data_IF_264869859746
#
_entry.id   IF_264869859746
#
_cell.length_a   1.000
_cell.length_b   1.000
_cell.length_c   1.000
_cell.angle_alpha   90.00
_cell.angle_beta   90.00
_cell.angle_gamma   90.00
#
_symmetry.space_group_name_H-M   'P 1'
#
loop_
_entity.id
_entity.type
_entity.pdbx_description
1 polymer ?
#
# COMPACT_ATOMS: atom_id res chain seq x y z
N UNK A 1 -15.63 40.91 28.16
CA UNK A 1 -15.18 40.07 27.27
C UNK A 1 -15.38 38.42 26.95
N UNK A 2 -16.38 37.83 26.82
CA UNK A 2 -16.78 36.80 26.33
C UNK A 2 -15.55 35.79 25.74
N UNK A 3 -15.16 34.82 25.91
CA UNK A 3 -14.12 33.91 25.38
C UNK A 3 -15.59 33.08 24.49
N UNK A 4 -15.78 33.65 23.07
CA UNK A 4 -16.51 32.32 21.84
C UNK A 4 -15.54 30.85 22.15
N UNK A 5 -15.81 30.26 23.20
CA UNK A 5 -15.96 28.78 22.91
C UNK A 5 -16.35 28.42 21.10
N UNK A 6 -15.03 27.77 20.72
CA UNK A 6 -15.35 26.98 19.68
C UNK A 6 -16.45 25.71 20.14
N UNK A 7 -18.24 25.71 19.82
CA UNK A 7 -18.21 24.91 19.58
C UNK A 7 -17.92 23.56 18.92
N UNK A 8 -17.86 22.40 18.88
CA UNK A 8 -17.23 20.67 18.64
C UNK A 8 -18.90 20.72 17.88
N UNK A 9 -18.70 20.63 16.81
CA UNK A 9 -19.83 19.61 16.04
C UNK A 9 -20.30 18.77 17.42
N UNK A 10 -21.95 18.51 17.29
CA UNK A 10 -22.41 18.04 18.21
C UNK A 10 -22.00 16.35 17.13
N UNK A 11 -21.28 15.57 17.58
CA UNK A 11 -21.34 14.20 17.74
C UNK A 11 -22.68 12.88 17.97
N UNK A 12 -23.62 13.80 17.18
CA UNK A 12 -25.29 13.18 17.75
C UNK A 12 -24.96 11.78 16.69
N UNK A 13 -25.43 10.66 17.11
CA UNK A 13 -25.36 9.31 16.25
C UNK A 13 -26.61 9.36 15.44
N UNK A 14 -25.90 9.33 14.44
CA UNK A 14 -26.71 9.72 12.60
C UNK A 14 -28.35 9.27 13.14
N UNK A 15 -28.77 10.01 13.36
CA UNK A 15 -30.45 9.83 13.17
C UNK A 15 -31.13 8.54 12.37
N UNK A 16 -30.88 8.80 11.03
CA UNK A 16 -31.26 8.04 9.95
C UNK A 16 -30.50 6.97 9.58
N UNK A 17 -30.83 5.68 10.08
CA UNK A 17 -30.28 4.46 9.48
C UNK A 17 -29.71 4.34 8.29
N UNK A 18 -29.01 4.63 7.85
CA UNK A 18 -28.45 4.57 6.17
C UNK A 18 -29.09 3.42 5.57
N UNK A 19 -29.04 3.39 4.42
CA UNK A 19 -29.15 2.04 3.60
C UNK A 19 -28.03 1.60 3.38
N UNK A 20 -27.55 0.17 2.64
CA UNK A 20 -26.36 -0.58 2.67
C UNK A 20 -25.73 0.24 1.24
N UNK A 21 -26.59 0.92 0.82
CA UNK A 21 -25.78 1.38 -0.77
C UNK A 21 -24.79 3.04 0.02
N UNK A 22 -25.48 3.60 1.22
CA UNK A 22 -25.03 5.01 1.30
C UNK A 22 -24.15 4.30 2.79
N UNK A 23 -23.88 2.97 2.65
CA UNK A 23 -22.48 2.76 3.63
C UNK A 23 -21.36 2.33 2.96
N UNK A 24 -21.88 1.89 1.73
CA UNK A 24 -20.37 1.46 0.43
C UNK A 24 -20.59 3.05 -0.29
N UNK A 25 -19.83 3.98 0.20
CA UNK A 25 -19.68 5.33 -0.42
C UNK A 25 -18.12 4.82 -1.93
N UNK A 26 -18.19 5.57 -2.94
CA UNK A 26 -17.13 5.38 -3.64
C UNK A 26 -15.83 6.19 -3.46
N UNK A 27 -14.37 5.66 -3.74
CA UNK A 27 -13.53 6.71 -3.48
C UNK A 27 -13.25 7.60 -4.38
N UNK A 28 -13.43 9.35 -3.78
CA UNK A 28 -13.21 9.90 -5.45
C UNK A 28 -11.74 9.96 -5.42
N UNK A 29 -11.73 9.59 -6.62
CA UNK A 29 -10.74 9.16 -7.87
C UNK A 29 -11.13 10.86 -8.33
N UNK A 30 -9.41 11.30 -8.86
CA UNK A 30 -9.18 12.21 -9.67
C UNK A 30 -7.54 11.81 -10.33
N UNK A 31 -7.61 12.12 -11.59
CA UNK A 31 -6.80 11.69 -12.43
C UNK A 31 -5.97 13.84 -12.70
N UNK A 32 -4.54 13.52 -12.60
CA UNK A 32 -3.93 14.45 -12.76
C UNK A 32 -2.76 13.74 -14.46
N UNK A 33 -2.81 14.50 -15.18
CA UNK A 33 -2.13 14.39 -16.44
C UNK A 33 -0.34 15.19 -16.57
N UNK A 34 -0.57 15.96 -16.15
CA UNK A 34 0.03 17.26 -16.32
C UNK A 34 0.56 17.97 -14.74
N UNK A 35 1.82 18.73 -14.80
CA UNK A 35 2.48 19.49 -14.15
C UNK A 35 1.75 20.35 -13.84
N UNK A 36 0.97 21.19 -14.66
CA UNK A 36 0.21 22.25 -13.89
C UNK A 36 -0.95 22.03 -13.28
N UNK A 37 -1.88 20.65 -13.54
CA UNK A 37 -2.69 20.21 -13.18
C UNK A 37 -2.35 19.89 -11.77
N UNK A 38 -1.15 19.01 -11.26
CA UNK A 38 -0.91 18.65 -10.18
C UNK A 38 -0.74 19.92 -9.02
N UNK A 39 -0.34 21.22 -9.18
CA UNK A 39 -0.41 22.52 -8.71
C UNK A 39 -1.74 23.19 -9.12
N UNK A 40 -2.35 22.55 -8.95
CA UNK A 40 -4.08 23.55 -9.19
C UNK A 40 -4.39 23.68 -7.28
N UNK A 41 -5.09 24.96 -6.76
CA UNK A 41 -5.93 25.11 -5.83
C UNK A 41 -6.95 23.83 -5.37
N UNK A 42 -7.44 23.66 -6.82
CA UNK A 42 -8.62 23.23 -6.86
C UNK A 42 -8.80 21.83 -6.62
N UNK A 43 -7.58 21.08 -7.12
CA UNK A 43 -6.69 19.89 -6.25
C UNK A 43 -6.79 19.70 -5.04
N UNK A 44 -5.68 20.81 -4.61
CA UNK A 44 -5.93 21.24 -3.01
C UNK A 44 -7.15 21.12 -2.42
N UNK A 45 -8.30 21.99 -2.55
CA UNK A 45 -10.07 22.25 -2.13
C UNK A 45 -9.89 20.61 -2.17
N UNK A 46 -9.99 20.03 -3.20
CA UNK A 46 -10.82 18.88 -3.32
C UNK A 46 -10.18 17.53 -2.40
N UNK A 47 -8.95 17.39 -2.24
CA UNK A 47 -7.94 17.06 -1.22
C UNK A 47 -8.66 17.39 0.35
N UNK A 48 -8.80 18.79 0.85
CA UNK A 48 -9.51 18.98 2.23
C UNK A 48 -10.55 18.43 2.21
N UNK A 49 -11.62 18.57 1.12
CA UNK A 49 -13.36 18.42 1.42
C UNK A 49 -13.90 16.87 1.02
N UNK A 50 -12.84 16.23 1.00
CA UNK A 50 -12.92 14.14 0.59
C UNK A 50 -12.23 14.12 2.21
N UNK A 51 -13.05 12.83 2.70
CA UNK A 51 -12.19 12.19 4.13
C UNK A 51 -11.32 11.43 3.55
N UNK A 52 -11.21 10.82 2.13
CA UNK A 52 -10.08 10.07 1.52
C UNK A 52 -10.11 10.66 0.10
N UNK A 53 -9.06 10.62 -0.45
CA UNK A 53 -8.74 11.01 -1.87
C UNK A 53 -7.90 10.23 -2.77
N UNK A 54 -8.07 9.60 -3.70
CA UNK A 54 -7.55 8.90 -4.93
C UNK A 54 -6.96 9.96 -5.90
N UNK A 55 -6.02 10.16 -5.84
CA UNK A 55 -4.91 10.95 -7.14
C UNK A 55 -4.17 10.25 -7.49
N UNK A 56 -4.40 9.96 -9.28
CA UNK A 56 -4.04 9.05 -10.40
C UNK A 56 -3.02 9.87 -11.18
N UNK A 57 -1.61 9.26 -11.29
CA UNK A 57 -0.87 9.70 -11.97
C UNK A 57 0.02 11.37 -11.70
N UNK A 58 -0.32 11.24 -10.43
CA UNK A 58 0.66 12.47 -9.48
C UNK A 58 1.86 12.66 -9.86
N UNK A 59 2.93 11.13 -9.48
CA UNK A 59 3.98 10.95 -9.78
C UNK A 59 4.51 11.24 -11.15
N UNK A 60 3.49 10.85 -11.81
CA UNK A 60 4.34 10.72 -13.50
C UNK A 60 4.23 12.35 -13.88
N UNK A 61 2.94 13.19 -13.58
CA UNK A 61 3.09 14.28 -14.24
C UNK A 61 3.61 15.25 -13.29
N UNK A 62 4.17 15.38 -11.85
CA UNK A 62 5.70 15.50 -11.44
C UNK A 62 7.22 15.08 -11.67
N UNK A 63 6.96 14.20 -12.53
CA UNK A 63 8.53 13.17 -12.84
C UNK A 63 9.35 12.97 -11.63
N UNK A 64 8.40 12.52 -10.08
CA UNK A 64 8.98 11.99 -9.50
C UNK A 64 9.79 10.72 -9.87
N UNK A 65 10.89 10.70 -9.81
CA UNK A 65 11.94 9.48 -9.61
C UNK A 65 11.69 8.40 -8.45
N UNK A 66 10.35 7.40 -8.69
CA UNK A 66 10.09 6.55 -7.76
C UNK A 66 10.99 4.96 -7.15
N UNK A 67 12.28 5.38 -8.44
CA UNK A 67 13.74 4.20 -8.30
C UNK A 67 14.26 4.16 -6.84
N UNK A 68 13.93 5.86 -6.72
CA UNK A 68 14.97 6.27 -5.14
C UNK A 68 14.58 5.74 -4.16
N UNK A 69 13.26 5.19 -4.18
CA UNK A 69 12.33 4.89 -3.19
C UNK A 69 13.07 3.17 -2.89
N UNK A 70 12.99 2.85 -4.38
CA UNK A 70 13.39 1.05 -4.30
C UNK A 70 13.89 0.46 -3.18
N UNK A 71 13.74 -0.73 -2.87
CA UNK A 71 14.00 -1.81 -1.86
C UNK A 71 15.77 -1.41 -2.22
N UNK A 72 16.15 -2.00 -3.69
CA UNK A 72 17.77 -2.08 -3.96
C UNK A 72 18.00 -0.51 -3.58
N UNK A 73 17.76 1.02 -3.67
CA UNK A 73 18.11 1.91 -3.40
C UNK A 73 18.68 2.16 -2.16
N UNK A 74 17.30 1.87 -1.09
CA UNK A 74 17.33 1.91 0.56
C UNK A 74 18.42 1.44 0.31
N UNK A 75 18.75 -0.15 0.46
CA UNK A 75 19.70 -0.95 0.96
C UNK A 75 21.46 -0.48 0.20
N UNK A 76 21.56 0.38 -0.83
CA UNK A 76 22.54 0.60 -1.09
C UNK A 76 23.16 2.09 -0.40
N UNK A 77 22.02 2.43 0.17
CA UNK A 77 21.93 4.08 0.27
C UNK A 77 22.33 4.21 2.31
N UNK A 78 21.32 2.94 2.94
CA UNK A 78 22.01 2.72 4.30
C UNK A 78 21.30 1.41 4.57
N UNK A 79 21.78 0.46 4.31
CA UNK A 79 21.57 -0.92 4.62
C UNK A 79 21.44 -1.22 6.26
N UNK A 80 22.18 -0.74 7.07
CA UNK A 80 21.88 -0.64 8.75
C UNK A 80 21.42 0.31 9.65
N UNK A 81 20.52 0.93 8.40
CA UNK A 81 19.45 1.85 9.38
C UNK A 81 17.94 1.01 9.99
N UNK A 82 18.07 1.72 11.02
CA UNK A 82 16.82 0.34 11.99
C UNK A 82 15.40 0.33 11.51
N UNK A 83 14.97 -0.81 11.23
CA UNK A 83 13.35 -0.92 10.18
C UNK A 83 12.69 -1.40 11.60
N UNK A 84 11.39 -0.86 12.48
CA UNK A 84 10.25 -1.86 12.91
C UNK A 84 9.85 -2.69 11.88
N UNK A 85 9.88 -3.76 12.21
CA UNK A 85 9.13 -5.21 11.67
C UNK A 85 8.00 -5.41 13.14
N UNK A 86 6.64 -5.83 12.26
CA UNK A 86 5.11 -5.78 12.84
C UNK A 86 4.99 -7.54 12.38
N UNK A 87 5.19 -8.47 13.00
CA UNK A 87 5.27 -10.13 12.61
C UNK A 87 3.54 -10.24 12.65
N UNK A 88 2.76 -10.49 11.82
CA UNK A 88 1.32 -10.71 11.55
C UNK A 88 0.95 -12.11 11.07
N UNK A 89 -0.35 -12.67 11.15
CA UNK A 89 -0.60 -13.36 10.28
C UNK A 89 -1.83 -13.48 8.91
N UNK A 90 -1.02 -13.45 7.70
CA UNK A 90 -1.52 -13.32 6.45
C UNK A 90 -3.08 -13.40 6.84
N UNK A 91 -3.84 -12.49 6.31
CA UNK A 91 -5.08 -13.11 6.19
C UNK A 91 -6.01 -12.06 5.07
N UNK A 92 -6.85 -12.67 4.53
CA UNK A 92 -7.96 -12.04 3.34
C UNK A 92 -8.00 -10.55 4.02
N UNK A 93 -8.21 -9.29 2.98
CA UNK A 93 -8.13 -7.71 3.31
C UNK A 93 -9.59 -7.39 3.53
N UNK A 94 -10.30 -8.33 4.27
CA UNK A 94 -11.67 -8.11 4.59
C UNK A 94 -11.96 -8.74 6.14
N UNK A 95 -11.20 -9.80 6.50
CA UNK A 95 -11.32 -10.47 7.29
C UNK A 95 -10.45 -10.44 8.90
N UNK A 96 -10.50 -10.49 9.45
CA UNK A 96 -9.72 -11.03 10.94
C UNK A 96 -10.30 -11.85 12.18
N UNK A 97 -9.32 -12.48 11.68
CA UNK A 97 -9.61 -14.13 12.97
C UNK A 97 -8.77 -14.46 13.72
N UNK A 98 -9.53 -15.36 15.31
CA UNK A 98 -8.67 -15.54 16.04
C UNK A 98 -7.88 -16.98 16.04
N UNK A 99 -7.60 -17.63 16.63
CA UNK A 99 -6.57 -19.02 16.50
C UNK A 99 -7.85 -20.09 16.58
N UNK A 100 -9.14 -19.85 16.69
CA UNK A 100 -10.51 -20.56 16.65
C UNK A 100 -11.01 -20.50 15.23
N UNK A 101 -10.39 -19.60 14.77
CA UNK A 101 -10.90 -19.42 12.99
C UNK A 101 -12.35 -18.27 13.09
N UNK A 102 -12.41 -17.51 14.19
CA UNK A 102 -14.07 -17.24 14.76
C UNK A 102 -13.52 -15.34 14.40
N UNK A 103 -13.96 -14.60 13.92
CA UNK A 103 -14.16 -13.16 13.28
C UNK A 103 -13.63 -12.27 14.79
N UNK A 104 -12.61 -11.50 14.80
CA UNK A 104 -12.44 -10.57 16.20
C UNK A 104 -11.87 -9.52 15.53
N UNK A 105 -12.18 -8.55 16.63
CA UNK A 105 -11.51 -7.22 16.61
C UNK A 105 -9.43 -7.06 16.97
N UNK A 106 -9.59 -7.77 17.90
CA UNK A 106 -7.72 -7.75 17.96
C UNK A 106 -7.24 -8.62 17.13
N UNK A 107 -6.54 -7.12 16.71
CA UNK A 107 -5.11 -7.55 15.68
C UNK A 107 -3.91 -7.81 16.17
N UNK A 108 -3.21 -9.10 15.77
CA UNK A 108 -2.37 -9.93 16.07
C UNK A 108 -1.00 -9.17 15.46
N UNK A 109 0.15 -8.44 16.39
CA UNK A 109 0.97 -7.33 16.01
C UNK A 109 2.23 -7.24 16.57
N UNK A 110 3.18 -8.40 16.34
CA UNK A 110 4.12 -8.36 17.83
C UNK A 110 4.92 -7.26 16.76
N UNK A 111 5.59 -6.33 17.30
CA UNK A 111 7.14 -5.69 17.38
C UNK A 111 8.19 -5.98 17.59
N UNK A 112 9.29 -6.26 16.75
CA UNK A 112 10.61 -6.22 16.23
C UNK A 112 11.51 -5.44 15.86
N UNK A 113 12.53 -5.45 15.92
CA UNK A 113 13.60 -4.83 14.76
C UNK A 113 14.64 -5.25 14.11
N UNK A 114 14.76 -5.04 12.65
CA UNK A 114 15.79 -5.25 11.60
C UNK A 114 16.42 -4.07 11.28
N UNK A 115 17.33 -4.35 10.51
CA UNK A 115 17.94 -3.07 9.24
C UNK A 115 17.12 -3.49 7.88
N UNK A 116 17.35 -1.79 6.92
CA UNK A 116 16.91 -2.34 6.04
C UNK A 116 17.31 -3.39 4.67
N UNK A 117 18.87 -3.57 5.32
CA UNK A 117 19.81 -4.73 4.49
C UNK A 117 18.78 -6.23 4.60
N UNK A 118 18.60 -6.44 6.03
CA UNK A 118 18.16 -7.83 6.26
C UNK A 118 16.73 -7.67 5.81
N UNK A 119 15.96 -6.47 6.03
CA UNK A 119 14.25 -6.82 5.65
C UNK A 119 14.59 -6.99 4.15
N UNK A 120 15.07 -6.14 3.55
CA UNK A 120 15.01 -6.15 1.76
C UNK A 120 15.83 -7.76 1.08
N UNK A 121 16.25 -8.63 2.24
CA UNK A 121 16.48 -9.91 1.57
C UNK A 121 15.37 -10.61 1.66
N UNK A 122 14.72 -10.49 2.87
CA UNK A 122 13.11 -11.20 3.56
C UNK A 122 11.99 -10.80 2.64
N UNK A 123 12.27 -9.96 2.22
CA UNK A 123 11.22 -8.98 0.89
C UNK A 123 11.29 -9.69 -0.51
N UNK A 124 12.99 -9.65 -0.93
CA UNK A 124 13.14 -10.96 -2.15
C UNK A 124 12.69 -11.98 -2.16
N UNK A 125 13.19 -12.48 -0.97
CA UNK A 125 12.85 -14.40 -0.75
C UNK A 125 11.30 -14.45 -0.48
N UNK A 126 10.85 -13.95 0.37
CA UNK A 126 9.17 -13.63 0.45
C UNK A 126 8.49 -13.79 -1.07
N UNK A 127 9.03 -13.14 -1.82
CA UNK A 127 8.64 -12.69 -3.05
C UNK A 127 9.12 -13.93 -4.22
N UNK A 128 10.13 -14.28 -4.19
CA UNK A 128 10.46 -15.45 -4.98
C UNK A 128 9.82 -16.89 -4.44
N UNK A 129 9.65 -16.82 -3.13
CA UNK A 129 9.10 -18.07 -2.22
C UNK A 129 7.66 -18.20 -3.25
N UNK A 130 6.98 -16.69 -3.13
CA UNK A 130 5.64 -17.03 -3.46
C UNK A 130 5.55 -17.01 -4.97
N UNK A 131 6.45 -16.38 -5.94
CA UNK A 131 6.07 -17.13 -7.47
C UNK A 131 6.07 -18.74 -7.75
N UNK A 132 7.30 -18.98 -7.08
CA UNK A 132 7.49 -20.48 -6.92
C UNK A 132 5.77 -21.13 -6.49
N UNK A 133 5.48 -20.76 -5.90
CA UNK A 133 4.59 -21.51 -5.02
C UNK A 133 2.89 -21.57 -6.28
N UNK A 134 3.01 -19.89 -6.84
CA UNK A 134 2.22 -19.73 -8.00
C UNK A 134 2.62 -20.67 -9.02
N UNK A 135 3.40 -20.95 -9.71
CA UNK A 135 4.48 -21.60 -10.57
C UNK A 135 3.50 -23.13 -10.29
N UNK A 136 3.88 -23.87 -8.82
CA UNK A 136 3.38 -25.14 -8.40
C UNK A 136 2.13 -24.77 -8.68
N UNK A 137 0.93 -24.34 -7.57
CA UNK A 137 -0.12 -24.25 -8.08
C UNK A 137 -0.89 -24.56 -10.07
N UNK A 138 0.07 -23.75 -10.61
CA UNK A 138 -0.28 -23.70 -12.02
C UNK A 138 -0.14 -25.20 -12.41
N UNK A 139 0.96 -25.98 -12.27
CA UNK A 139 1.50 -27.02 -12.54
C UNK A 139 0.61 -28.21 -11.99
N UNK A 140 -0.27 -28.16 -10.57
CA UNK A 140 -0.97 -29.07 -10.08
C UNK A 140 -2.66 -29.14 -10.82
N UNK A 141 -2.99 -28.08 -11.26
CA UNK A 141 -3.88 -27.03 -12.25
C UNK A 141 -3.76 -28.20 -13.94
N UNK A 142 -3.26 -28.79 -13.94
CA UNK A 142 -2.82 -29.25 -15.25
C UNK A 142 -2.85 -28.02 -16.71
N UNK A 143 -2.48 -26.67 -16.55
CA UNK A 143 -2.24 -25.89 -17.32
C UNK A 143 -1.01 -25.95 -18.08
N UNK A 144 -0.73 -26.78 -19.21
CA UNK A 144 0.03 -26.69 -20.07
C UNK A 144 0.53 -25.52 -20.50
N UNK A 145 2.09 -25.29 -20.00
CA UNK A 145 2.60 -24.36 -20.06
C UNK A 145 4.15 -24.77 -20.36
N UNK A 146 4.25 -24.74 -21.84
CA UNK A 146 5.92 -25.01 -22.09
C UNK A 146 6.83 -24.00 -21.69
N UNK A 147 7.44 -25.01 -20.48
CA UNK A 147 9.01 -23.74 -20.24
C UNK A 147 10.04 -23.79 -20.89
N UNK A 148 10.70 -23.13 -20.80
CA UNK A 148 12.20 -22.98 -21.29
C UNK A 148 13.07 -22.43 -20.46
N UNK A 149 14.01 -23.03 -20.27
CA UNK A 149 15.21 -22.58 -19.02
C UNK A 149 16.11 -22.45 -19.75
N UNK A 150 17.09 -21.29 -19.46
CA UNK A 150 18.04 -20.99 -18.67
C UNK A 150 18.89 -19.87 -18.87
N UNK A 151 19.59 -19.32 -17.98
CA UNK A 151 20.36 -17.95 -18.22
C UNK A 151 21.80 -18.31 -18.47
N UNK A 152 22.11 -17.44 -19.64
CA UNK A 152 23.74 -17.34 -19.92
C UNK A 152 23.97 -15.86 -19.07
N UNK A 153 25.41 -15.35 -18.48
CA UNK A 153 25.62 -14.61 -18.67
C UNK A 153 26.49 -13.60 -19.74
N UNK A 154 26.40 -12.75 -20.08
CA UNK A 154 27.38 -11.49 -20.67
C UNK A 154 26.63 -10.34 -20.93
N UNK A 155 27.32 -9.54 -20.98
CA UNK A 155 27.69 -8.29 -21.73
C UNK A 155 26.30 -7.16 -22.69
N UNK A 156 25.77 -6.46 -21.78
CA UNK A 156 25.95 -5.16 -22.98
C UNK A 156 24.78 -4.84 -23.93
N UNK A 157 23.76 -4.07 -23.68
CA UNK A 157 22.77 -3.25 -24.57
C UNK A 157 21.47 -2.80 -24.06
N UNK A 158 21.36 -2.11 -23.76
CA UNK A 158 19.91 -1.04 -23.49
C UNK A 158 19.10 -1.77 -24.75
N UNK A 159 17.46 -1.58 -24.45
CA UNK A 159 17.01 -0.53 -25.65
C UNK A 159 15.82 0.37 -24.94
N UNK A 160 15.79 1.19 -25.42
CA UNK A 160 14.64 2.33 -25.36
C UNK A 160 13.39 2.07 -26.04
N UNK A 161 12.25 2.56 -25.10
CA UNK A 161 11.31 2.79 -25.81
C UNK A 161 10.34 2.43 -26.93
N UNK A 162 8.80 1.82 -27.11
CA UNK A 162 7.53 1.49 -27.96
C UNK A 162 6.56 2.04 -27.03
N UNK A 163 5.93 3.16 -27.69
CA UNK A 163 4.44 2.96 -27.02
C UNK A 163 3.32 2.18 -27.29
N UNK A 164 1.92 2.62 -27.45
CA UNK A 164 1.08 1.64 -27.13
C UNK A 164 0.36 1.29 -28.53
N UNK A 165 -0.49 0.33 -28.98
CA UNK A 165 -1.11 0.11 -30.05
C UNK A 165 -2.00 -0.67 -29.68
N UNK A 166 -3.81 -0.94 -29.99
CA UNK A 166 -4.46 -1.73 -30.76
C UNK A 166 -5.69 -2.81 -29.73
N UNK A 167 -6.34 -2.33 -29.01
CA UNK A 167 -7.89 -2.75 -28.68
C UNK A 167 -7.80 -4.04 -29.52
N UNK A 168 -8.40 -4.97 -28.65
CA UNK A 168 -9.29 -6.06 -29.14
C UNK A 168 -10.55 -5.74 -27.74
N UNK A 169 -11.65 -5.45 -28.53
CA UNK A 169 -13.20 -5.52 -27.78
C UNK A 169 -13.55 -7.19 -27.33
N UNK A 170 -13.56 -7.48 -25.83
CA UNK A 170 -14.85 -8.37 -25.47
C UNK A 170 -16.11 -8.06 -25.05
N UNK A 171 -17.35 -8.33 -24.73
CA UNK A 171 -18.32 -7.61 -24.41
C UNK A 171 -18.16 -8.46 -22.77
N UNK A 172 -18.77 -7.51 -21.87
CA UNK A 172 -19.28 -8.26 -20.55
C UNK A 172 -20.90 -7.98 -20.89
N UNK A 173 -21.54 -9.65 -20.69
CA UNK A 173 -22.57 -9.33 -20.28
C UNK A 173 -22.91 -9.97 -18.48
N UNK A 174 -23.84 -9.26 -18.31
CA UNK A 174 -23.77 -9.11 -16.06
C UNK A 174 -23.99 -10.61 -16.03
N UNK A 175 -24.07 -10.34 -14.95
CA UNK A 175 -24.15 -12.05 -14.06
C UNK A 175 -23.58 -11.63 -12.42
N UNK A 176 -24.14 -10.61 -11.28
CA UNK A 176 -24.07 -11.39 -9.52
C UNK A 176 -23.77 -12.65 -9.34
N UNK A 177 -23.17 -13.33 -8.91
CA UNK A 177 -23.20 -14.40 -8.15
C UNK A 177 -21.78 -14.75 -7.54
N UNK A 178 -21.32 -15.33 -5.92
CA UNK A 178 -20.85 -15.75 -5.64
C UNK A 178 -19.42 -15.29 -5.13
N UNK A 179 -19.26 -14.83 -3.85
CA UNK A 179 -17.95 -14.94 -3.16
C UNK A 179 -17.68 -16.07 -2.79
N UNK A 180 -16.81 -16.60 -2.83
CA UNK A 180 -16.46 -18.44 -2.39
C UNK A 180 -16.39 -18.44 -1.09
N UNK A 181 -17.50 -19.36 -0.68
CA UNK A 181 -18.13 -19.65 0.78
C UNK A 181 -16.70 -20.68 1.32
N UNK A 182 -15.93 -19.86 2.64
CA UNK A 182 -14.99 -20.87 3.17
C UNK A 182 -15.86 -22.00 3.44
N UNK A 183 -16.09 -23.16 3.16
CA UNK A 183 -16.69 -24.21 3.72
C UNK A 183 -17.24 -24.41 5.25
N UNK A 184 -18.13 -24.00 5.94
CA UNK A 184 -18.39 -24.67 7.24
C UNK A 184 -18.89 -26.14 7.25
N UNK A 185 -17.86 -27.25 7.55
CA UNK A 185 -18.33 -28.22 7.80
C UNK A 185 -18.95 -28.32 8.91
N UNK A 186 -20.08 -29.00 8.80
CA UNK A 186 -21.17 -29.62 9.92
C UNK A 186 -20.58 -30.57 10.80
N UNK A 187 -21.14 -30.61 12.39
CA UNK A 187 -20.97 -32.13 13.22
C UNK A 187 -20.65 -33.28 12.78
N UNK A 188 -19.51 -33.31 13.42
CA UNK A 188 -19.36 -34.48 14.27
C UNK A 188 -17.49 -34.98 14.09
N UNK A 189 -17.15 -34.82 15.22
CA UNK A 189 -15.67 -35.42 15.79
C UNK A 189 -14.39 -34.48 15.41
N UNK A 190 -13.93 -34.57 16.82
CA UNK A 190 -12.64 -33.38 16.60
C UNK A 190 -12.23 -32.31 16.15
N UNK A 191 -11.77 -31.37 17.00
CA UNK A 191 -11.28 -29.67 16.43
C UNK A 191 -9.95 -29.81 15.71
N UNK A 192 -9.27 -30.69 14.96
CA UNK A 192 -8.05 -30.54 14.70
C UNK A 192 -8.07 -30.35 12.68
N UNK A 193 -8.42 -28.97 12.80
CA UNK A 193 -7.90 -28.15 11.65
C UNK A 193 -7.36 -26.94 11.83
N UNK A 194 -6.30 -26.80 13.08
CA UNK A 194 -5.73 -25.37 12.80
C UNK A 194 -4.59 -25.07 11.67
N UNK A 195 -6.01 -24.54 10.32
CA UNK A 195 -4.44 -24.27 9.25
C UNK A 195 -3.77 -23.17 10.21
N UNK A 196 -2.16 -23.52 9.75
CA UNK A 196 -0.99 -22.88 10.54
C UNK A 196 -1.42 -21.49 9.73
N UNK A 197 -1.89 -20.58 9.74
CA UNK A 197 -1.69 -18.85 9.39
C UNK A 197 -0.14 -19.01 9.12
N UNK A 198 0.25 -18.45 7.78
CA UNK A 198 1.21 -17.40 7.53
C UNK A 198 1.60 -16.74 7.87
N UNK A 199 2.68 -16.66 8.91
CA UNK A 199 3.37 -15.49 9.43
C UNK A 199 3.85 -14.51 8.54
N UNK A 200 3.60 -13.06 8.61
CA UNK A 200 4.54 -12.02 7.77
C UNK A 200 5.22 -11.18 8.24
N UNK A 201 6.01 -11.08 7.87
CA UNK A 201 6.56 -9.22 8.21
C UNK A 201 6.88 -8.19 7.63
N UNK A 202 6.31 -7.20 8.51
CA UNK A 202 5.77 -6.03 8.15
C UNK A 202 6.79 -5.19 8.20
N UNK A 203 7.50 -4.65 7.64
CA UNK A 203 8.33 -3.45 7.72
C UNK A 203 7.99 -1.93 7.58
N UNK A 204 7.88 -0.98 8.76
CA UNK A 204 7.19 -0.12 8.82
C UNK A 204 7.95 0.47 9.94
N UNK A 205 7.40 2.13 9.87
CA UNK A 205 8.03 3.45 10.45
C UNK A 205 9.44 3.55 9.89
N UNK A 206 10.22 3.46 8.97
CA UNK A 206 11.34 3.51 8.81
C UNK A 206 11.92 4.86 8.06
N UNK A 207 12.64 5.65 9.02
CA UNK A 207 12.89 7.12 9.52
C UNK A 207 14.03 7.47 8.36
N UNK A 208 13.26 8.21 7.20
CA UNK A 208 13.87 9.28 6.13
C UNK A 208 14.23 10.65 6.28
N UNK A 209 14.12 10.88 8.08
CA UNK A 209 14.59 12.13 7.90
C UNK A 209 16.08 12.64 8.29
N UNK A 210 16.57 11.70 8.13
CA UNK A 210 18.36 12.36 7.83
C UNK A 210 18.74 12.39 6.59
N UNK A 211 18.23 14.33 6.50
CA UNK A 211 18.33 14.83 5.12
C UNK A 211 20.30 14.35 4.40
N UNK A 212 20.64 14.14 4.99
CA UNK A 212 22.44 13.79 4.75
C UNK A 212 22.62 12.44 4.07
N UNK A 213 21.99 11.65 4.83
CA UNK A 213 21.18 9.95 4.47
C UNK A 213 20.41 9.99 3.06
N UNK A 214 19.30 10.68 3.01
CA UNK A 214 18.46 10.13 2.64
C UNK A 214 17.81 11.66 1.31
N UNK A 215 19.04 12.52 1.09
CA UNK A 215 18.99 13.64 0.39
C UNK A 215 18.31 13.40 -1.06
N UNK A 216 18.35 12.32 -1.93
CA UNK A 216 17.85 12.25 -2.89
C UNK A 216 16.54 11.58 -2.91
N UNK A 217 16.07 11.03 -1.96
CA UNK A 217 14.82 11.00 -1.74
C UNK A 217 14.10 11.94 -1.12
N UNK A 218 14.35 12.91 -0.30
CA UNK A 218 13.62 14.21 0.05
C UNK A 218 13.90 15.41 -1.14
N UNK A 219 14.69 15.16 -2.42
CA UNK A 219 14.55 15.88 -3.58
C UNK A 219 13.54 15.36 -4.10
N UNK A 220 13.48 14.33 -4.78
CA UNK A 220 12.36 13.69 -5.20
C UNK A 220 10.91 14.26 -4.44
N UNK A 221 10.75 13.82 -2.95
CA UNK A 221 9.48 13.94 -2.52
C UNK A 221 9.12 16.16 -2.20
N UNK A 222 10.15 17.01 -2.50
CA UNK A 222 10.29 18.48 -2.71
C UNK A 222 9.68 18.92 -4.20
N UNK A 223 9.26 17.38 -5.03
CA UNK A 223 8.50 17.93 -6.16
C UNK A 223 7.12 18.30 -6.15
N UNK A 224 6.59 17.55 -4.86
CA UNK A 224 5.22 17.28 -4.63
C UNK A 224 4.67 19.17 -4.37
N UNK A 225 3.29 18.87 -4.40
CA UNK A 225 2.75 20.58 -4.43
C UNK A 225 2.56 20.67 -2.94
N UNK A 226 2.73 21.95 -2.30
CA UNK A 226 3.16 22.83 -1.39
C UNK A 226 2.15 22.09 -0.51
N UNK A 227 1.01 21.76 -0.73
CA UNK A 227 -0.18 21.11 0.83
C UNK A 227 0.17 19.54 0.42
N UNK A 228 1.16 18.94 -0.02
CA UNK A 228 1.11 17.64 0.40
C UNK A 228 3.22 17.23 0.66
N UNK A 229 3.88 18.26 0.44
CA UNK A 229 4.96 18.51 0.82
C UNK A 229 5.28 18.15 2.37
N UNK A 230 6.25 18.01 2.97
CA UNK A 230 6.86 17.35 4.23
C UNK A 230 6.93 19.01 4.81
N UNK A 231 7.76 20.14 4.38
CA UNK A 231 7.95 21.08 4.73
C UNK A 231 7.18 22.09 3.64
N UNK A 232 6.38 23.02 4.12
CA UNK A 232 5.82 24.23 3.39
C UNK A 232 4.85 25.22 4.47
N UNK A 233 5.29 26.48 3.60
CA UNK A 233 4.50 27.44 4.56
C UNK A 233 3.41 27.38 4.95
N UNK A 234 2.32 26.53 4.40
CA UNK A 234 0.93 26.18 4.19
C UNK A 234 0.66 24.83 5.45
N UNK A 235 2.20 24.55 5.76
CA UNK A 235 1.88 23.31 6.64
C UNK A 235 2.44 23.52 7.86
N UNK A 236 1.00 23.02 9.10
CA UNK A 236 1.33 23.70 10.01
C UNK A 236 2.29 22.94 11.57
N UNK A 237 2.71 21.87 10.81
CA UNK A 237 3.69 21.16 11.01
C UNK A 237 5.04 21.88 11.37
N UNK A 238 5.30 22.27 9.90
CA UNK A 238 6.70 23.03 10.20
C UNK A 238 6.83 24.27 10.37
N UNK A 239 5.75 24.67 11.34
CA UNK A 239 5.98 25.97 12.32
C UNK A 239 6.17 25.64 13.75
N UNK A 240 6.30 24.11 13.91
CA UNK A 240 6.25 22.89 15.65
C UNK A 240 7.97 23.74 16.23
N UNK A 241 8.83 24.05 15.43
CA UNK A 241 10.32 24.59 15.67
C UNK A 241 11.46 22.92 16.29
N UNK A 242 10.51 21.90 16.46
CA UNK A 242 11.26 20.78 16.30
C UNK A 242 10.54 19.55 15.61
N UNK A 243 11.57 18.15 15.56
CA UNK A 243 11.06 17.36 14.51
C UNK A 243 10.13 16.37 15.52
N UNK A 244 9.05 16.19 14.64
CA UNK A 244 8.28 14.96 15.20
C UNK A 244 8.23 13.95 13.85
N UNK A 245 8.68 13.12 14.40
CA UNK A 245 8.87 11.60 13.57
C UNK A 245 7.10 10.89 13.32
N UNK A 246 7.32 11.07 11.24
CA UNK A 246 6.15 10.25 10.96
C UNK A 246 6.40 8.86 10.72
#
# INVERSE_FOLDING_TARGET
>A
MCKKRHTQPDDGQPQEKLTKDKLLLKTPLIVVENGREALTTELQNFCYNSPIALVHGLTAALKIDLSQFSTKSLIQTASEHEVEVRTQYKMPGDANLDHLGQPTWACYSAKSYTTIGRYGQYQAESFRHSLKEETEKLKQTGANVKYVPEPQKSSGASPSDAGPSSAKKRKLGGGLAGVPAMCVPGVNGEPDSTVPLKMIKFGTNVDLSDERKFQAQLKELNKMPAFCRISAACNLLTHLGHTVLG
#
